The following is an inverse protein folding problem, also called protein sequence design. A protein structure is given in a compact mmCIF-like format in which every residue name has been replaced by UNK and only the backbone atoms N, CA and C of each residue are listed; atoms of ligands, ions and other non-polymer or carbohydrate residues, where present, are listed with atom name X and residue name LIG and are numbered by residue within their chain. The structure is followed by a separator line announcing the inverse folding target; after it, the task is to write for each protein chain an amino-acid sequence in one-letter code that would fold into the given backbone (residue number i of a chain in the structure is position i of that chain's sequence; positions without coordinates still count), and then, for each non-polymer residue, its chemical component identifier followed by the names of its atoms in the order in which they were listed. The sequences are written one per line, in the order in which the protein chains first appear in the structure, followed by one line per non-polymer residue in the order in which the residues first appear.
data_IF_237122860473
#
_entry.id   IF_237122860473
#
_cell.length_a   1.000
_cell.length_b   1.000
_cell.length_c   1.000
_cell.angle_alpha   90.00
_cell.angle_beta   90.00
_cell.angle_gamma   90.00
#
_symmetry.space_group_name_H-M   'P 1'
#
loop_
_entity.id
_entity.type
_entity.pdbx_description
1 polymer ?
#
# COMPACT_ATOMS: atom_id res chain seq x y z
N UNK A 1 39.44 78.18 -45.72
CA UNK A 1 39.24 77.57 -44.57
C UNK A 1 39.08 76.18 -44.40
N UNK A 2 40.22 75.52 -44.11
CA UNK A 2 42.18 75.35 -43.74
C UNK A 2 42.33 74.07 -44.09
N UNK A 3 43.45 73.88 -44.91
CA UNK A 3 44.06 72.95 -45.37
C UNK A 3 45.55 72.66 -45.27
N UNK A 4 45.67 71.68 -44.64
CA UNK A 4 46.80 71.24 -44.19
C UNK A 4 48.06 71.73 -43.14
N UNK A 5 48.35 70.18 -42.65
CA UNK A 5 49.85 70.08 -42.10
C UNK A 5 50.43 68.90 -42.22
N UNK A 6 51.23 68.66 -42.78
CA UNK A 6 52.02 67.39 -42.90
C UNK A 6 53.14 66.58 -42.21
N UNK A 7 53.67 65.42 -42.55
CA UNK A 7 55.48 64.28 -42.13
C UNK A 7 54.83 63.78 -41.04
N UNK A 8 55.02 62.18 -40.89
CA UNK A 8 56.32 61.44 -41.50
C UNK A 8 57.61 61.95 -40.81
N UNK A 9 57.90 60.89 -39.93
CA UNK A 9 58.90 59.84 -40.18
C UNK A 9 59.48 58.98 -39.20
N UNK A 10 59.90 57.36 -39.39
CA UNK A 10 60.53 56.51 -38.16
C UNK A 10 61.82 56.86 -38.06
N UNK A 11 62.61 55.29 -37.67
CA UNK A 11 62.51 54.35 -36.56
C UNK A 11 64.05 54.42 -35.45
N UNK A 12 64.44 52.74 -35.03
CA UNK A 12 65.87 52.88 -34.37
C UNK A 12 65.53 53.39 -32.88
N UNK A 13 65.32 52.32 -31.55
CA UNK A 13 66.59 51.49 -31.28
C UNK A 13 65.92 50.38 -31.32
N UNK A 14 66.76 48.90 -31.25
CA UNK A 14 66.38 47.51 -31.00
C UNK A 14 67.18 47.40 -29.63
N UNK A 15 66.60 47.01 -28.81
CA UNK A 15 67.52 46.22 -27.70
C UNK A 15 67.01 45.14 -26.67
N UNK A 16 67.13 43.95 -26.61
CA UNK A 16 67.58 42.67 -25.94
C UNK A 16 66.39 42.41 -25.43
N UNK A 17 66.42 40.58 -25.63
CA UNK A 17 66.49 39.46 -25.11
C UNK A 17 64.78 39.08 -24.40
N UNK A 18 64.40 38.07 -25.68
CA UNK A 18 64.24 37.08 -25.04
C UNK A 18 64.26 36.66 -23.64
N UNK A 19 62.94 36.98 -22.94
CA UNK A 19 62.18 36.39 -21.85
C UNK A 19 61.36 35.15 -22.33
N UNK A 20 62.05 33.85 -22.45
CA UNK A 20 61.56 32.42 -21.99
C UNK A 20 60.16 32.32 -22.86
N UNK A 21 59.65 31.96 -24.01
CA UNK A 21 59.12 30.59 -23.97
C UNK A 21 58.89 29.75 -23.01
N UNK A 22 58.12 29.88 -21.58
CA UNK A 22 57.73 28.94 -20.69
C UNK A 22 56.72 28.18 -21.30
N UNK A 23 56.98 26.92 -21.77
CA UNK A 23 55.55 25.60 -22.13
C UNK A 23 54.59 25.70 -20.60
N UNK A 24 54.03 26.86 -20.28
CA UNK A 24 52.85 26.62 -19.68
C UNK A 24 51.78 25.67 -19.79
N UNK A 25 52.11 24.52 -19.89
CA UNK A 25 50.93 23.04 -19.55
C UNK A 25 50.57 23.59 -18.24
N UNK A 26 48.98 24.20 -18.43
CA UNK A 26 48.36 23.79 -16.96
C UNK A 26 47.14 24.84 -17.05
N UNK A 27 47.20 25.90 -18.00
CA UNK A 27 45.81 27.32 -17.77
C UNK A 27 45.00 27.13 -18.20
N UNK A 28 44.68 25.71 -18.96
CA UNK A 28 43.07 25.20 -19.30
C UNK A 28 42.32 24.35 -18.60
N UNK A 29 42.84 24.23 -17.01
CA UNK A 29 42.46 22.55 -16.49
C UNK A 29 40.97 23.14 -15.96
N UNK A 30 40.24 22.73 -16.76
CA UNK A 30 38.75 23.08 -16.30
C UNK A 30 38.96 22.13 -15.21
N UNK A 31 38.68 23.18 -13.98
CA UNK A 31 38.22 22.54 -12.50
C UNK A 31 37.28 21.88 -12.78
N UNK A 32 37.39 20.72 -12.87
CA UNK A 32 36.35 19.46 -12.31
C UNK A 32 35.13 19.45 -11.39
N UNK A 33 34.14 19.17 -11.10
CA UNK A 33 33.46 19.09 -10.10
C UNK A 33 34.17 18.23 -8.96
N UNK A 34 33.99 19.05 -7.68
CA UNK A 34 34.58 18.39 -6.71
C UNK A 34 34.52 16.89 -6.51
N UNK A 35 33.34 16.18 -6.91
CA UNK A 35 33.25 15.09 -7.09
C UNK A 35 34.76 13.98 -8.11
N UNK A 36 34.38 15.01 -9.27
CA UNK A 36 35.25 14.76 -10.61
C UNK A 36 36.83 14.92 -9.45
N UNK A 37 37.09 15.54 -9.07
CA UNK A 37 38.69 15.47 -8.33
C UNK A 37 38.75 14.53 -7.67
N UNK A 38 38.00 13.71 -6.85
CA UNK A 38 37.52 12.80 -5.51
C UNK A 38 37.69 11.81 -6.63
N UNK A 39 36.87 11.46 -7.54
CA UNK A 39 37.09 10.31 -8.19
C UNK A 39 38.36 10.24 -9.29
N UNK A 40 38.85 11.12 -9.20
CA UNK A 40 40.47 11.58 -10.18
C UNK A 40 41.29 10.37 -9.11
N UNK A 41 41.05 11.03 -7.70
CA UNK A 41 42.53 10.25 -6.48
C UNK A 41 41.68 8.62 -6.18
N UNK A 42 40.97 8.44 -7.13
CA UNK A 42 39.97 6.96 -6.48
C UNK A 42 38.81 6.57 -6.21
N UNK A 43 38.64 7.42 -5.44
CA UNK A 43 37.54 8.43 -4.23
C UNK A 43 35.92 7.50 -4.83
N UNK A 44 35.35 6.91 -4.32
CA UNK A 44 34.22 6.70 -4.85
C UNK A 44 33.01 8.07 -4.06
N UNK A 45 32.18 8.56 -5.22
CA UNK A 45 31.81 9.99 -4.57
C UNK A 45 30.45 10.03 -4.93
N UNK A 46 29.92 8.79 -5.45
CA UNK A 46 28.51 8.79 -6.20
C UNK A 46 28.28 9.48 -7.67
N UNK A 47 27.15 9.53 -8.12
CA UNK A 47 26.24 10.18 -9.18
C UNK A 47 26.19 11.53 -8.79
N UNK A 48 26.73 12.49 -9.23
CA UNK A 48 26.51 13.97 -8.96
C UNK A 48 24.66 14.34 -9.34
N UNK A 49 24.21 15.39 -8.65
CA UNK A 49 22.89 15.63 -8.88
C UNK A 49 21.84 14.59 -9.57
N UNK A 50 21.96 13.20 -8.72
CA UNK A 50 20.35 13.01 -8.75
C UNK A 50 19.23 13.97 -7.86
N UNK A 51 18.57 13.76 -8.26
CA UNK A 51 17.28 14.36 -7.39
C UNK A 51 16.82 13.67 -6.28
N UNK A 52 16.31 14.22 -4.78
CA UNK A 52 15.86 14.04 -3.78
C UNK A 52 14.36 13.05 -4.23
N UNK A 53 14.41 12.15 -3.70
CA UNK A 53 12.61 11.50 -3.73
C UNK A 53 12.22 11.25 -2.15
N UNK A 54 10.94 11.54 -2.39
CA UNK A 54 10.21 11.24 -1.09
C UNK A 54 8.94 10.48 -1.48
N UNK A 55 8.39 9.44 -1.06
CA UNK A 55 7.38 8.96 -1.02
C UNK A 55 6.33 9.45 -0.28
N UNK A 56 5.18 10.43 -1.05
CA UNK A 56 4.22 10.78 -0.33
C UNK A 56 3.38 9.66 -0.05
N UNK A 57 2.37 9.84 0.76
CA UNK A 57 1.22 9.54 1.47
C UNK A 57 0.24 9.41 0.64
N UNK A 58 -0.19 8.07 -0.20
CA UNK A 58 -1.24 8.00 -0.70
C UNK A 58 -3.14 8.24 -0.38
N UNK A 59 -3.78 8.75 -1.26
CA UNK A 59 -4.87 9.24 -0.34
C UNK A 59 -5.49 8.00 -0.01
N UNK A 60 -6.31 8.31 1.27
CA UNK A 60 -6.83 7.17 2.07
C UNK A 60 -6.34 6.13 2.81
N UNK A 61 -4.87 6.64 3.11
CA UNK A 61 -3.92 5.27 3.31
C UNK A 61 -3.12 5.80 4.54
N UNK A 62 -2.54 5.11 5.85
CA UNK A 62 -1.86 5.55 6.77
C UNK A 62 -0.84 4.91 7.19
N UNK A 63 0.25 5.31 7.33
CA UNK A 63 1.79 4.75 7.48
C UNK A 63 1.70 3.68 8.53
N UNK A 64 1.97 2.62 8.30
CA UNK A 64 2.46 1.97 9.77
C UNK A 64 3.60 1.45 9.70
N UNK A 65 4.11 2.11 10.87
CA UNK A 65 5.53 2.10 11.16
C UNK A 65 6.64 0.47 11.10
N UNK A 66 7.80 0.95 10.42
CA UNK A 66 8.86 -0.62 10.92
C UNK A 66 8.76 -0.84 12.42
N UNK A 67 8.64 -2.30 12.51
CA UNK A 67 8.24 -2.72 13.99
C UNK A 67 8.72 -4.44 13.84
N UNK A 68 8.92 -4.63 15.25
CA UNK A 68 8.93 -6.11 15.42
C UNK A 68 7.60 -6.48 16.42
N UNK A 69 6.86 -7.69 16.54
CA UNK A 69 6.00 -7.93 17.27
C UNK A 69 5.67 -9.48 17.08
N UNK A 70 5.40 -9.49 18.06
CA UNK A 70 4.86 -11.56 18.22
C UNK A 70 3.18 -11.65 17.44
N UNK A 71 3.48 -12.29 16.55
CA UNK A 71 2.46 -13.02 15.60
C UNK A 71 1.81 -14.11 15.98
N UNK A 72 0.49 -14.54 16.25
CA UNK A 72 -0.33 -15.42 17.30
C UNK A 72 -0.41 -14.53 18.51
N UNK A 73 -1.06 -15.63 19.17
CA UNK A 73 -1.96 -15.79 20.39
C UNK A 73 -1.35 -16.74 21.10
N UNK A 74 -1.45 -17.76 20.67
CA UNK A 74 -0.65 -18.95 21.74
C UNK A 74 0.76 -19.79 20.88
N UNK A 75 1.76 -20.71 21.69
CA UNK A 75 2.38 -21.28 21.27
C UNK A 75 2.35 -22.37 20.45
N UNK A 76 0.65 -22.88 20.71
CA UNK A 76 0.67 -24.30 20.48
C UNK A 76 -1.07 -24.05 19.65
N UNK A 77 -1.69 -24.74 18.93
CA UNK A 77 -3.11 -24.41 18.43
C UNK A 77 -3.29 -25.94 18.88
N UNK A 78 -3.83 -26.99 20.06
CA UNK A 78 -4.34 -28.07 20.34
C UNK A 78 -5.29 -28.41 19.81
N UNK A 79 -6.74 -27.58 19.93
CA UNK A 79 -7.53 -27.67 19.29
C UNK A 79 -8.15 -27.32 17.94
N UNK A 80 -7.29 -26.80 16.81
CA UNK A 80 -7.20 -26.82 15.79
C UNK A 80 -7.84 -25.89 15.58
N UNK A 81 -8.32 -24.84 16.21
CA UNK A 81 -9.13 -23.47 16.40
C UNK A 81 -8.70 -22.48 15.38
N UNK A 82 -7.79 -22.63 14.67
CA UNK A 82 -6.95 -21.87 13.20
C UNK A 82 -6.69 -20.52 14.05
N UNK A 83 -6.18 -20.56 15.17
CA UNK A 83 -4.97 -19.14 16.19
C UNK A 83 -3.67 -19.49 15.36
N UNK A 84 -3.11 -18.46 15.07
CA UNK A 84 -1.75 -18.55 14.37
C UNK A 84 -0.89 -18.85 16.04
N UNK A 85 -0.02 -19.67 15.62
CA UNK A 85 0.94 -19.88 16.64
C UNK A 85 2.15 -18.38 17.40
N UNK A 86 2.37 -18.43 18.45
CA UNK A 86 2.66 -17.34 18.75
C UNK A 86 4.41 -17.31 18.27
N UNK A 87 5.11 -15.87 17.19
CA UNK A 87 6.16 -15.86 16.70
C UNK A 87 7.16 -14.54 16.44
N UNK A 88 8.00 -13.89 16.26
CA UNK A 88 8.50 -12.87 16.57
C UNK A 88 8.65 -12.82 15.45
N UNK A 89 8.00 -11.45 14.63
CA UNK A 89 8.31 -11.15 13.26
C UNK A 89 8.78 -9.57 13.12
N UNK A 90 9.81 -9.58 11.79
CA UNK A 90 9.83 -7.71 11.80
C UNK A 90 9.15 -7.82 10.67
N UNK A 91 8.45 -6.49 10.90
CA UNK A 91 7.91 -5.83 9.55
C UNK A 91 8.65 -4.37 9.43
N UNK A 92 8.30 -4.17 8.05
CA UNK A 92 9.15 -3.35 7.54
C UNK A 92 7.91 -2.08 7.21
N UNK A 93 8.52 -0.81 7.21
CA UNK A 93 7.48 0.47 7.15
C UNK A 93 6.85 0.14 6.08
N UNK A 94 5.24 0.19 5.79
CA UNK A 94 4.04 0.40 4.66
C UNK A 94 3.17 1.09 4.69
N UNK A 95 2.28 1.25 4.04
CA UNK A 95 1.34 2.09 3.79
C UNK A 95 -0.20 1.08 3.52
N UNK A 96 -0.86 1.47 4.44
CA UNK A 96 -2.42 0.37 4.24
C UNK A 96 -3.47 1.65 4.51
N UNK A 97 -3.75 1.02 3.27
CA UNK A 97 -5.88 1.44 3.57
C UNK A 97 -6.39 1.63 4.77
N UNK A 98 -6.72 2.63 5.00
CA UNK A 98 -7.21 2.82 6.34
C UNK A 98 -9.02 2.27 6.92
N UNK A 99 -9.39 2.03 5.13
CA UNK A 99 -10.45 1.41 5.16
C UNK A 99 -10.49 0.22 4.10
N UNK A 100 -11.51 -0.41 4.03
CA UNK A 100 -11.58 -1.56 3.26
C UNK A 100 -12.24 -1.46 1.73
N UNK A 101 -11.78 -2.06 0.77
CA UNK A 101 -12.20 -0.70 -0.51
C UNK A 101 -13.71 -0.54 -0.13
N UNK A 102 -13.94 0.07 -0.75
CA UNK A 102 -15.61 0.52 -0.54
C UNK A 102 -16.30 0.59 -2.25
N UNK A 103 -17.48 0.00 -1.85
CA UNK A 103 -18.13 0.25 -3.58
C UNK A 103 -18.00 1.23 -4.55
N UNK A 104 -17.56 2.14 -3.44
CA UNK A 104 -17.57 3.52 -4.66
C UNK A 104 -16.41 3.29 -5.33
N UNK A 105 -15.44 2.93 -4.48
CA UNK A 105 -13.84 2.82 -4.76
C UNK A 105 -13.64 1.87 -6.14
N UNK A 106 -14.31 0.14 -6.06
CA UNK A 106 -14.36 -0.84 -6.51
C UNK A 106 -14.85 0.01 -8.29
N UNK A 107 -16.24 0.40 -7.72
CA UNK A 107 -17.05 1.52 -9.03
C UNK A 107 -15.82 2.13 -10.05
N UNK A 108 -15.60 2.60 -9.61
CA UNK A 108 -14.08 3.89 -10.28
C UNK A 108 -13.46 2.71 -11.32
N UNK A 109 -13.10 1.80 -10.39
CA UNK A 109 -12.22 0.79 -11.47
C UNK A 109 -12.85 0.52 -12.55
N UNK A 110 -14.01 -0.26 -11.95
CA UNK A 110 -15.39 -1.03 -13.55
C UNK A 110 -15.19 0.32 -14.40
N UNK A 111 -15.77 1.19 -14.05
CA UNK A 111 -15.82 2.80 -14.72
C UNK A 111 -14.60 3.01 -15.89
N UNK A 112 -13.74 2.89 -15.19
CA UNK A 112 -12.07 2.61 -15.86
C UNK A 112 -11.83 2.16 -16.98
N UNK A 113 -12.26 0.66 -16.65
CA UNK A 113 -12.04 -0.51 -17.53
C UNK A 113 -13.07 -0.28 -18.59
N UNK A 114 -14.55 0.09 -18.63
CA UNK A 114 -15.71 0.30 -19.09
C UNK A 114 -14.68 1.36 -20.03
N UNK A 115 -14.33 2.40 -19.62
CA UNK A 115 -14.55 3.86 -20.53
C UNK A 115 -13.12 3.52 -21.27
N UNK A 116 -12.18 3.04 -20.87
CA UNK A 116 -10.49 2.89 -21.38
C UNK A 116 -9.89 3.46 -21.21
N UNK A 117 -10.52 4.61 -19.91
CA UNK A 117 -9.64 5.90 -19.28
C UNK A 117 -8.35 5.48 -18.72
N UNK A 118 -7.88 3.78 -19.02
CA UNK A 118 -6.56 3.53 -18.30
C UNK A 118 -5.18 4.43 -19.17
N UNK A 119 -5.95 4.62 -20.45
CA UNK A 119 -4.91 5.55 -21.17
C UNK A 119 -4.39 7.31 -21.14
N UNK A 120 -4.43 7.28 -19.81
CA UNK A 120 -3.85 8.66 -19.52
C UNK A 120 -2.02 8.40 -19.78
N UNK A 121 -1.74 9.21 -20.61
CA UNK A 121 -0.20 9.04 -21.41
C UNK A 121 1.00 9.20 -20.80
N UNK A 122 0.95 9.07 -19.65
CA UNK A 122 2.32 9.08 -18.58
C UNK A 122 3.32 8.05 -19.08
N UNK A 123 4.12 8.55 -19.24
CA UNK A 123 5.42 7.03 -19.56
C UNK A 123 5.83 6.27 -18.31
N UNK A 124 5.02 5.68 -17.76
CA UNK A 124 4.80 4.00 -16.96
C UNK A 124 6.19 3.76 -17.60
N UNK A 125 7.30 3.49 -16.38
CA UNK A 125 8.08 2.76 -17.19
C UNK A 125 7.73 0.88 -17.57
N UNK A 126 6.35 0.17 -16.84
CA UNK A 126 5.92 -0.82 -17.91
C UNK A 126 5.65 -0.49 -19.03
N UNK A 127 6.16 -1.47 -19.92
CA UNK A 127 6.39 -1.34 -21.22
C UNK A 127 5.07 -2.06 -22.15
N UNK A 128 3.68 -2.55 -21.14
CA UNK A 128 3.18 -3.16 -22.02
C UNK A 128 1.78 -2.36 -20.47
N UNK A 129 -0.01 -2.22 -21.54
CA UNK A 129 -0.94 -1.47 -20.14
C UNK A 129 -1.31 -3.12 -19.95
N UNK A 130 -1.92 -3.33 -18.69
CA UNK A 130 -2.72 -4.49 -18.07
C UNK A 130 -4.22 -4.15 -19.17
N UNK A 131 -4.51 -5.60 -19.30
CA UNK A 131 -5.67 -5.32 -20.23
C UNK A 131 -6.35 -6.51 -18.98
N UNK A 132 -7.54 -5.69 -18.92
CA UNK A 132 -8.88 -6.00 -18.08
C UNK A 132 -10.23 -6.07 -18.61
N UNK A 133 -10.49 -7.44 -18.36
CA UNK A 133 -12.12 -7.99 -18.62
C UNK A 133 -13.47 -7.39 -17.57
N UNK A 134 -13.83 -6.53 -18.68
CA UNK A 134 -14.83 -6.23 -17.45
C UNK A 134 -15.82 -7.35 -17.07
N UNK A 135 -16.54 -7.88 -17.41
CA UNK A 135 -17.06 -9.00 -17.30
C UNK A 135 -16.44 -10.23 -16.19
N UNK A 136 -15.59 -10.12 -16.50
CA UNK A 136 -14.27 -10.80 -15.71
C UNK A 136 -14.22 -10.36 -14.01
N UNK A 137 -14.49 -8.60 -13.71
CA UNK A 137 -14.39 -7.56 -13.26
C UNK A 137 -15.40 -7.97 -11.91
N UNK A 138 -16.49 -7.41 -12.94
CA UNK A 138 -17.54 -7.60 -11.86
C UNK A 138 -17.93 -8.45 -10.77
N UNK A 139 -18.57 -7.76 -9.79
CA UNK A 139 -18.76 -8.44 -8.79
C UNK A 139 -19.97 -9.24 -8.79
N UNK A 140 -19.88 -10.71 -8.31
CA UNK A 140 -21.28 -11.66 -8.67
C UNK A 140 -22.37 -11.02 -7.04
N UNK A 141 -23.21 -10.66 -7.56
CA UNK A 141 -24.45 -10.06 -6.68
C UNK A 141 -24.96 -11.17 -6.09
N UNK A 142 -25.46 -12.36 -6.46
CA UNK A 142 -26.10 -13.74 -6.62
C UNK A 142 -25.61 -14.54 -5.38
N UNK A 143 -24.07 -13.67 -4.72
CA UNK A 143 -23.30 -13.93 -3.39
C UNK A 143 -24.69 -14.04 -2.11
N UNK A 144 -25.22 -12.87 -2.49
CA UNK A 144 -26.42 -12.83 -1.10
C UNK A 144 -27.42 -13.54 -1.33
N UNK A 145 -27.92 -14.38 -1.97
CA UNK A 145 -28.99 -15.62 -1.98
C UNK A 145 -27.33 -16.84 -1.66
N UNK A 146 -26.90 -17.38 -2.65
CA UNK A 146 -25.95 -18.87 -2.41
C UNK A 146 -25.21 -18.23 -1.38
N UNK A 147 -24.83 -17.48 -0.73
CA UNK A 147 -23.99 -17.85 0.80
C UNK A 147 -24.48 -18.38 1.56
N UNK A 148 -26.27 -17.87 1.64
CA UNK A 148 -26.72 -18.05 3.06
C UNK A 148 -28.40 -19.06 2.61
N UNK A 149 -28.16 -20.10 2.78
CA UNK A 149 -29.42 -21.15 3.39
C UNK A 149 -30.85 -20.47 3.40
N UNK A 150 -31.47 -20.14 3.13
CA UNK A 150 -33.20 -20.13 3.60
C UNK A 150 -32.98 -18.47 3.86
N UNK A 151 -32.13 -17.39 3.24
CA UNK A 151 -31.81 -16.13 3.56
C UNK A 151 -33.17 -15.62 2.05
N UNK A 152 -33.41 -14.39 2.74
CA UNK A 152 -34.16 -13.50 2.01
C UNK A 152 -33.13 -12.16 1.69
N UNK A 153 -32.48 -12.56 0.80
CA UNK A 153 -31.37 -11.77 -0.09
C UNK A 153 -31.89 -10.92 -1.28
N UNK A 154 -32.87 -11.42 -1.39
CA UNK A 154 -32.69 -10.67 -2.78
C UNK A 154 -32.94 -8.85 -3.09
N UNK A 155 -32.95 -8.45 -1.85
CA UNK A 155 -33.17 -6.71 -1.57
C UNK A 155 -31.21 -6.62 -2.14
N UNK A 156 -30.46 -7.08 -1.36
CA UNK A 156 -29.28 -7.18 -1.05
C UNK A 156 -28.42 -7.15 -2.65
N UNK A 157 -28.97 -8.66 -2.96
CA UNK A 157 -29.03 -9.04 -4.97
C UNK A 157 -28.57 -7.80 -5.42
N UNK A 158 -30.12 -7.19 -5.61
CA UNK A 158 -30.60 -5.95 -6.26
C UNK A 158 -29.91 -5.22 -6.07
N UNK A 159 -29.63 -4.43 -4.94
CA UNK A 159 -29.11 -2.59 -4.81
C UNK A 159 -27.64 -2.82 -3.88
N UNK A 160 -27.18 -3.55 -3.39
CA UNK A 160 -25.92 -4.10 -2.76
C UNK A 160 -24.99 -2.73 -3.47
N UNK A 161 -24.65 -3.56 -4.95
CA UNK A 161 -23.27 -3.20 -5.41
C UNK A 161 -23.77 -1.87 -5.90
N UNK A 162 -24.89 -1.55 -6.58
CA UNK A 162 -25.37 -0.43 -7.59
C UNK A 162 -26.20 0.69 -6.90
N UNK A 163 -26.89 0.48 -5.75
CA UNK A 163 -27.31 1.47 -5.10
C UNK A 163 -26.74 2.48 -4.50
N UNK A 164 -26.90 3.95 -4.86
CA UNK A 164 -26.00 5.21 -3.86
C UNK A 164 -25.55 4.59 -2.24
N UNK A 165 -27.06 4.13 -2.14
CA UNK A 165 -27.24 4.47 -0.39
C UNK A 165 -25.71 3.04 0.33
N UNK A 166 -25.14 2.17 -0.55
CA UNK A 166 -23.94 1.42 -0.50
C UNK A 166 -22.71 2.14 -0.64
N UNK A 167 -22.37 3.08 -1.29
CA UNK A 167 -21.35 4.11 -1.84
C UNK A 167 -20.09 3.43 -1.14
N UNK A 168 -20.26 3.71 0.03
CA UNK A 168 -19.31 3.92 1.52
C UNK A 168 -19.33 2.55 2.50
N UNK A 169 -20.06 1.31 1.98
CA UNK A 169 -20.08 0.18 2.03
C UNK A 169 -18.95 -0.64 1.66
N UNK A 170 -18.60 -1.78 2.27
CA UNK A 170 -17.10 -2.70 1.53
C UNK A 170 -17.61 -3.63 0.51
N UNK A 171 -16.67 -3.56 -0.55
CA UNK A 171 -17.19 -4.59 -1.76
C UNK A 171 -17.40 -5.61 -1.62
N UNK A 172 -18.03 -6.57 -1.65
CA UNK A 172 -18.17 -8.17 -1.43
C UNK A 172 -18.49 -8.99 -2.89
N UNK A 173 -18.27 -10.14 -2.66
CA UNK A 173 -18.66 -10.74 -4.01
C UNK A 173 -17.64 -10.50 -4.99
N UNK A 174 -16.28 -11.00 -4.45
CA UNK A 174 -15.27 -10.40 -5.11
C UNK A 174 -14.48 -11.80 -4.72
N UNK A 175 -13.46 -12.14 -5.63
CA UNK A 175 -12.78 -12.94 -5.56
C UNK A 175 -11.01 -12.85 -5.56
N UNK A 176 -9.96 -13.61 -5.24
CA UNK A 176 -8.85 -12.52 -4.86
C UNK A 176 -8.54 -12.22 -5.87
N UNK A 177 -8.52 -12.95 -6.94
CA UNK A 177 -8.03 -12.91 -8.32
C UNK A 177 -8.13 -11.61 -9.08
N UNK A 178 -9.50 -11.32 -8.73
CA UNK A 178 -10.16 -9.52 -8.80
C UNK A 178 -9.65 -8.44 -7.69
N UNK A 179 -9.88 -9.08 -6.75
CA UNK A 179 -8.74 -8.32 -5.63
C UNK A 179 -7.71 -8.08 -5.85
N UNK A 180 -6.58 -8.77 -6.74
CA UNK A 180 -4.86 -8.57 -7.47
C UNK A 180 -5.06 -7.84 -8.51
N UNK A 181 -6.33 -7.51 -9.03
CA UNK A 181 -6.42 -7.05 -10.41
C UNK A 181 -6.61 -5.44 -10.72
N UNK A 182 -7.58 -4.90 -8.96
CA UNK A 182 -8.17 -3.48 -8.24
C UNK A 182 -6.38 -3.14 -8.29
N UNK A 183 -5.50 -4.10 -7.32
CA UNK A 183 -4.28 -3.53 -6.84
C UNK A 183 -3.34 -3.08 -7.85
N UNK A 184 -3.49 -4.09 -9.13
CA UNK A 184 -2.32 -3.50 -10.53
C UNK A 184 -3.50 -2.44 -11.18
N UNK A 185 -4.30 -2.13 -11.32
CA UNK A 185 -5.00 -1.08 -11.90
C UNK A 185 -4.74 -0.24 -11.05
N UNK A 186 -5.04 -0.14 -9.81
CA UNK A 186 -4.45 0.77 -8.72
C UNK A 186 -3.12 1.70 -9.06
N UNK A 187 -2.27 0.68 -9.11
CA UNK A 187 -0.51 1.26 -9.27
C UNK A 187 -0.83 1.90 -10.94
N UNK A 188 -0.90 1.30 -11.44
CA UNK A 188 -1.33 1.67 -13.02
C UNK A 188 -2.02 3.27 -12.93
N UNK A 189 -3.13 3.08 -12.50
CA UNK A 189 -3.81 4.60 -12.25
C UNK A 189 -2.72 5.46 -11.57
N UNK A 190 -2.15 4.92 -10.34
CA UNK A 190 -1.35 6.17 -9.73
C UNK A 190 -0.39 6.68 -10.67
N UNK A 191 0.46 5.97 -11.34
CA UNK A 191 2.04 6.17 -12.06
C UNK A 191 1.26 7.11 -12.99
N UNK A 192 0.25 6.11 -13.87
CA UNK A 192 -0.38 7.66 -15.06
C UNK A 192 -0.75 8.95 -14.82
N UNK A 193 -0.81 9.05 -13.97
CA UNK A 193 -1.24 10.52 -13.34
C UNK A 193 -0.51 11.31 -12.24
N UNK A 194 0.44 10.50 -12.45
CA UNK A 194 1.90 11.12 -11.41
C UNK A 194 2.55 11.92 -11.83
N UNK A 195 3.61 13.22 -11.52
CA UNK A 195 3.94 14.15 -12.13
C UNK A 195 5.59 13.39 -11.74
N UNK A 196 5.84 12.21 -11.29
CA UNK A 196 7.35 11.65 -10.45
C UNK A 196 8.18 11.25 -11.94
N UNK A 197 9.04 11.42 -12.27
CA UNK A 197 10.32 10.87 -12.71
C UNK A 197 10.37 9.64 -12.48
N UNK A 198 10.12 8.82 -11.36
CA UNK A 198 10.34 7.65 -10.82
C UNK A 198 9.10 6.75 -10.93
N UNK A 199 8.98 5.46 -11.70
CA UNK A 199 7.56 4.78 -11.32
C UNK A 199 7.62 4.91 -9.09
N UNK A 200 5.89 4.78 -8.72
CA UNK A 200 5.91 4.81 -7.30
C UNK A 200 5.63 2.83 -7.28
N UNK A 201 6.20 2.23 -6.11
CA UNK A 201 5.73 0.80 -5.75
C UNK A 201 4.30 0.58 -6.09
N UNK A 202 4.38 -0.88 -6.00
CA UNK A 202 2.55 -1.22 -6.83
C UNK A 202 1.99 -1.33 -5.05
N UNK A 203 1.06 -1.07 -5.12
CA UNK A 203 -0.38 -1.56 -4.50
C UNK A 203 -0.28 -2.91 -4.78
N UNK A 204 -0.82 -3.67 -3.68
CA UNK A 204 -0.84 -5.09 -3.80
C UNK A 204 -1.84 -5.48 -2.45
N UNK A 205 -2.21 -6.95 -2.25
CA UNK A 205 -2.90 -6.98 -0.90
C UNK A 205 -1.85 -7.53 0.38
N UNK A 206 -1.86 -6.90 1.48
CA UNK A 206 -1.54 -7.36 2.53
C UNK A 206 -1.13 -8.34 2.52
N UNK A 207 0.36 -8.90 2.77
CA UNK A 207 0.81 -10.04 3.69
C UNK A 207 -0.03 -10.53 5.10
N UNK A 208 -0.30 -11.59 5.29
CA UNK A 208 -0.78 -11.93 6.38
C UNK A 208 -0.35 -11.46 7.99
N UNK A 209 1.23 -11.08 7.85
CA UNK A 209 1.92 -10.59 8.66
C UNK A 209 1.72 -8.99 8.84
N UNK A 210 1.77 -8.32 7.97
CA UNK A 210 1.30 -7.09 7.66
C UNK A 210 0.02 -6.72 7.82
N UNK A 211 -0.76 -7.75 7.66
CA UNK A 211 -2.58 -7.27 8.14
C UNK A 211 -2.46 -7.52 9.76
N UNK A 212 -1.68 -9.16 10.26
CA UNK A 212 -1.88 -8.89 11.58
C UNK A 212 -1.08 -7.90 12.58
N UNK A 213 0.01 -7.55 12.09
CA UNK A 213 0.93 -6.49 12.70
C UNK A 213 -0.34 -5.19 13.02
N UNK A 214 -0.86 -4.57 11.61
CA UNK A 214 -1.53 -3.56 11.36
C UNK A 214 -2.71 -3.49 12.16
N UNK A 215 -3.36 -4.85 12.16
CA UNK A 215 -4.61 -4.92 12.94
C UNK A 215 -4.43 -4.97 14.64
N UNK A 216 -2.95 -5.41 15.24
CA UNK A 216 -2.87 -5.21 16.79
C UNK A 216 -2.72 -3.52 16.74
N UNK A 217 -2.04 -2.74 15.96
CA UNK A 217 -2.88 -0.83 16.07
C UNK A 217 -1.03 -0.82 16.83
N UNK A 218 0.05 -1.73 17.20
CA UNK A 218 0.65 -1.16 18.00
C UNK A 218 0.87 -1.35 19.41
N UNK A 219 -0.01 -2.11 19.30
CA UNK A 219 -0.49 -3.11 21.18
C UNK A 219 0.26 -4.42 20.81
N UNK A 220 0.90 -5.18 22.03
CA UNK A 220 1.81 -6.69 22.11
C UNK A 220 0.31 -7.59 22.57
N UNK A 221 0.68 -8.42 21.48
CA UNK A 221 -0.52 -9.57 21.80
C UNK A 221 -1.57 -9.01 22.23
N UNK A 222 -2.34 -8.17 21.60
CA UNK A 222 -3.87 -8.09 21.51
C UNK A 222 -4.63 -9.02 21.11
N UNK A 223 -5.56 -9.30 21.90
CA UNK A 223 -6.58 -9.88 21.39
C UNK A 223 -7.51 -9.55 20.00
N UNK A 224 -8.00 -8.51 20.55
CA UNK A 224 -8.53 -7.86 19.46
C UNK A 224 -7.88 -6.51 18.72
N UNK A 225 -8.31 -5.56 17.59
CA UNK A 225 -8.03 -4.43 17.73
C UNK A 225 -7.82 -3.03 18.63
N UNK A 226 -8.88 -3.09 19.31
CA UNK A 226 -8.97 -2.40 20.38
C UNK A 226 -8.18 -3.01 21.61
N UNK A 227 -7.98 -3.68 21.94
CA UNK A 227 -7.28 -4.13 22.69
C UNK A 227 -7.80 -5.73 23.48
N UNK A 228 -8.19 -6.35 24.38
CA UNK A 228 -9.19 -7.16 25.15
C UNK A 228 -9.19 -7.35 26.46
N UNK A 229 -9.81 -8.08 27.61
CA UNK A 229 -10.29 -9.10 26.52
C UNK A 229 -12.16 -8.91 25.89
N UNK A 230 -12.65 -7.83 26.20
CA UNK A 230 -13.59 -7.77 25.98
C UNK A 230 -13.97 -7.23 24.15
N UNK A 231 -15.28 -7.45 24.10
CA UNK A 231 -15.79 -7.26 22.82
C UNK A 231 -16.42 -5.69 23.30
N UNK A 232 -16.79 -5.29 24.17
CA UNK A 232 -17.41 -4.41 24.48
C UNK A 232 -16.62 -3.04 25.50
N UNK A 233 -17.00 -1.66 24.87
CA UNK A 233 -16.56 -0.89 25.76
C UNK A 233 -16.93 -0.82 27.04
N UNK A 234 -16.52 0.14 27.72
CA UNK A 234 -16.62 0.60 29.13
C UNK A 234 -18.42 0.95 29.34
N UNK A 235 -19.51 1.69 28.12
CA UNK A 235 -20.58 1.75 27.75
C UNK A 235 -21.28 0.85 27.52
N UNK A 236 -20.98 -0.42 27.01
CA UNK A 236 -21.52 -1.54 27.05
C UNK A 236 -21.88 -1.90 25.04
N UNK A 237 -21.09 -1.08 24.81
CA UNK A 237 -21.39 -1.17 23.31
C UNK A 237 -20.52 -1.74 22.95
N UNK A 238 -20.79 -2.80 21.35
CA UNK A 238 -19.85 -3.57 20.56
C UNK A 238 -18.96 -2.85 20.09
N UNK A 239 -17.86 -3.17 19.69
CA UNK A 239 -16.63 -2.29 18.90
C UNK A 239 -16.54 -2.83 17.63
N UNK A 240 -17.20 -3.58 17.21
CA UNK A 240 -17.04 -4.15 15.52
C UNK A 240 -18.64 -4.43 15.17
N UNK A 241 -18.54 -5.18 14.02
CA UNK A 241 -19.62 -5.80 12.91
C UNK A 241 -19.42 -7.23 13.05
N UNK A 242 -20.38 -8.13 13.99
CA UNK A 242 -20.32 -9.44 13.86
C UNK A 242 -21.35 -9.58 14.42
N UNK A 243 -21.52 -11.36 14.31
CA UNK A 243 -22.48 -12.06 14.98
C UNK A 243 -22.55 -12.14 16.93
N UNK A 244 -23.14 -11.39 17.46
CA UNK A 244 -22.88 -11.39 18.81
C UNK A 244 -23.21 -12.43 19.65
N UNK A 245 -24.61 -12.85 19.12
CA UNK A 245 -25.42 -14.42 19.74
C UNK A 245 -25.86 -15.24 18.55
N UNK A 246 -26.20 -16.27 18.94
CA UNK A 246 -26.49 -17.38 17.96
C UNK A 246 -28.44 -16.71 17.47
N UNK A 247 -28.50 -16.45 16.30
CA UNK A 247 -29.29 -15.81 15.84
C UNK A 247 -29.23 -14.40 15.69
N UNK A 248 -28.54 -13.58 16.42
CA UNK A 248 -28.48 -12.10 16.88
C UNK A 248 -27.45 -11.52 15.89
N UNK A 249 -27.98 -10.66 15.13
CA UNK A 249 -27.04 -9.89 14.40
C UNK A 249 -26.89 -8.80 14.27
N UNK A 250 -27.92 -7.94 15.01
CA UNK A 250 -28.31 -6.73 15.05
C UNK A 250 -27.82 -5.94 16.58
N UNK A 251 -27.31 -6.73 17.23
CA UNK A 251 -26.94 -5.98 18.14
C UNK A 251 -25.33 -4.89 18.93
N UNK A 252 -24.84 -4.93 17.71
CA UNK A 252 -23.97 -3.74 17.31
C UNK A 252 -24.28 -2.80 16.24
N UNK A 253 -25.89 -2.84 15.90
CA UNK A 253 -26.59 -1.83 14.65
C UNK A 253 -26.77 -2.08 13.38
N UNK A 254 -25.79 -3.27 13.14
CA UNK A 254 -25.83 -3.23 11.59
C UNK A 254 -26.36 -4.95 11.60
N UNK A 255 -27.28 -5.61 10.70
CA UNK A 255 -27.53 -6.50 10.39
C UNK A 255 -26.90 -7.45 9.22
N UNK A 256 -25.92 -6.78 8.40
CA UNK A 256 -24.93 -7.23 7.33
C UNK A 256 -24.03 -6.55 7.49
N UNK A 257 -23.20 -5.97 6.47
CA UNK A 257 -22.03 -4.90 6.38
C UNK A 257 -22.63 -3.81 6.96
N UNK A 258 -21.52 -2.87 7.76
CA UNK A 258 -21.70 -1.64 8.12
C UNK A 258 -20.65 -0.84 7.19
N UNK A 259 -20.94 0.64 7.34
CA UNK A 259 -20.06 1.73 6.37
C UNK A 259 -19.03 1.66 6.77
N UNK A 260 -17.45 1.75 6.09
CA UNK A 260 -16.21 1.52 6.32
C UNK A 260 -15.78 2.25 7.50
N UNK A 261 -16.61 2.97 7.86
CA UNK A 261 -15.88 4.55 9.10
C UNK A 261 -16.67 4.05 10.03
N UNK A 262 -17.28 3.31 10.20
CA UNK A 262 -18.18 3.41 11.56
C UNK A 262 -17.50 2.81 12.86
N UNK A 263 -16.69 2.19 12.97
CA UNK A 263 -16.41 1.97 14.71
C UNK A 263 -15.29 2.62 14.88
N UNK A 264 -14.26 2.29 15.86
CA UNK A 264 -13.53 2.93 16.44
C UNK A 264 -11.98 3.01 15.91
N UNK A 265 -11.08 3.56 14.87
CA UNK A 265 -9.65 2.95 14.70
C UNK A 265 -9.35 2.44 15.65
N UNK A 266 -8.13 1.50 15.48
CA UNK A 266 -6.96 0.89 16.40
C UNK A 266 -6.26 2.12 15.97
N UNK A 267 -4.85 1.98 17.03
CA UNK A 267 -3.99 2.63 17.43
C UNK A 267 -2.85 3.19 16.26
N UNK A 268 -3.00 2.62 15.19
CA UNK A 268 -2.24 2.97 13.47
C UNK A 268 -3.88 4.07 12.83
N UNK A 269 -5.07 3.69 13.34
CA UNK A 269 -5.65 4.49 12.24
C UNK A 269 -6.67 3.94 11.24
N UNK A 270 -6.82 2.56 11.62
CA UNK A 270 -7.68 1.66 10.40
C UNK A 270 -8.59 1.08 11.63
N UNK A 271 -9.36 1.05 10.47
CA UNK A 271 -10.73 0.81 10.66
C UNK A 271 -11.13 -0.58 10.09
N UNK A 272 -12.15 -1.27 11.38
CA UNK A 272 -12.88 -2.17 11.10
C UNK A 272 -11.91 -3.66 10.50
N UNK A 273 -10.92 -3.42 11.40
CA UNK A 273 -9.93 -4.76 11.35
C UNK A 273 -10.39 -6.10 11.96
N UNK A 274 -11.43 -5.77 12.64
CA UNK A 274 -12.25 -6.88 13.07
C UNK A 274 -13.51 -6.84 12.44
N UNK A 275 -14.19 -8.23 12.15
CA UNK A 275 -15.61 -7.73 11.66
C UNK A 275 -15.70 -6.93 10.03
N UNK A 276 -16.87 -6.77 10.26
CA UNK A 276 -17.90 -6.04 9.12
C UNK A 276 -17.14 -7.31 8.24
N UNK A 277 -16.02 -6.97 6.93
CA UNK A 277 -16.22 -7.97 6.20
C UNK A 277 -14.57 -8.82 6.47
N UNK A 278 -14.28 -10.45 6.20
CA UNK A 278 -13.29 -11.07 6.52
C UNK A 278 -12.69 -10.85 4.99
N UNK A 279 -11.23 -10.49 5.12
CA UNK A 279 -10.32 -9.68 4.42
C UNK A 279 -9.30 -10.69 3.52
N UNK A 280 -9.02 -10.41 1.74
CA UNK A 280 -8.22 -11.58 1.62
C UNK A 280 -6.92 -10.71 1.71
N UNK A 281 -5.91 -11.58 1.74
CA UNK A 281 -4.36 -11.21 1.94
C UNK A 281 -3.54 -12.10 0.75
N UNK A 282 -2.40 -11.79 0.82
CA UNK A 282 -1.72 -12.20 -0.21
C UNK A 282 -1.25 -13.94 0.10
N UNK A 283 -1.04 -14.02 1.13
CA UNK A 283 -0.73 -15.09 1.47
C UNK A 283 -1.55 -16.53 0.90
N UNK A 284 -1.16 -17.80 0.58
CA UNK A 284 -1.65 -18.83 0.85
C UNK A 284 -1.74 -19.76 1.58
N UNK A 285 -2.89 -20.31 1.78
CA UNK A 285 -3.20 -21.15 3.27
C UNK A 285 -2.94 -22.61 3.04
N UNK A 286 -1.74 -22.39 3.91
CA UNK A 286 -0.99 -24.01 4.33
C UNK A 286 -1.28 -24.47 5.96
N UNK A 287 -1.97 -25.38 6.45
CA UNK A 287 -1.43 -25.75 8.01
C UNK A 287 0.28 -25.59 8.49
N UNK A 288 1.08 -25.64 7.59
CA UNK A 288 2.59 -25.21 7.76
C UNK A 288 3.04 -23.90 7.84
N UNK A 289 2.30 -23.42 7.17
CA UNK A 289 3.18 -21.95 6.36
C UNK A 289 3.55 -21.37 8.24
N UNK A 290 2.55 -21.74 9.27
CA UNK A 290 2.95 -21.12 10.66
C UNK A 290 4.36 -21.03 10.44
N UNK A 291 5.14 -22.21 10.61
CA UNK A 291 6.39 -22.51 11.11
C UNK A 291 7.37 -22.16 10.15
N UNK A 292 7.04 -22.06 8.71
CA UNK A 292 8.13 -21.30 7.96
C UNK A 292 8.11 -20.27 7.72
N UNK A 293 7.18 -19.24 7.94
CA UNK A 293 7.74 -17.99 8.25
C UNK A 293 7.83 -16.80 9.54
N UNK A 294 8.72 -17.15 9.62
CA UNK A 294 9.53 -16.63 10.98
C UNK A 294 10.72 -15.86 10.72
N UNK A 295 10.35 -14.29 10.20
CA UNK A 295 11.72 -13.58 10.07
C UNK A 295 11.30 -12.15 9.67
N UNK A 296 11.94 -11.68 8.79
CA UNK A 296 11.55 -10.10 8.21
C UNK A 296 10.63 -10.47 6.93
N UNK A 297 9.65 -9.30 6.83
CA UNK A 297 8.55 -9.10 6.09
C UNK A 297 7.71 -10.85 5.57
N UNK A 298 7.31 -11.44 6.07
CA UNK A 298 7.28 -13.14 5.94
C UNK A 298 6.09 -13.10 4.83
N UNK A 299 6.20 -13.53 3.77
CA UNK A 299 5.33 -13.99 2.73
C UNK A 299 5.22 -15.36 2.15
N UNK A 300 3.52 -16.04 2.53
CA UNK A 300 3.76 -17.40 1.68
C UNK A 300 2.79 -17.75 0.61
N UNK A 301 3.90 -17.19 -0.27
CA UNK A 301 2.95 -17.54 -1.68
C UNK A 301 3.18 -18.56 -2.24
N UNK A 302 2.39 -19.75 -2.41
CA UNK A 302 2.60 -20.83 -3.44
C UNK A 302 1.60 -20.90 -4.50
N UNK A 303 2.30 -20.90 -5.52
CA UNK A 303 1.25 -20.67 -7.29
C UNK A 303 0.24 -22.16 -6.88
N UNK A 304 0.56 -23.21 -6.70
CA UNK A 304 0.01 -24.36 -6.64
C UNK A 304 -1.31 -24.69 -5.37
N UNK A 305 -0.73 -23.74 -4.50
CA UNK A 305 -1.69 -24.16 -3.42
C UNK A 305 -3.05 -22.85 -3.74
N UNK A 306 -4.23 -23.35 -3.99
CA UNK A 306 -5.70 -22.51 -4.79
C UNK A 306 -6.37 -21.70 -3.23
N UNK A 307 -5.81 -22.42 -1.85
CA UNK A 307 -6.74 -21.79 -0.93
C UNK A 307 -5.78 -20.32 -0.41
N UNK A 308 -6.74 -19.39 -0.16
CA UNK A 308 -5.67 -17.86 0.49
C UNK A 308 -6.44 -17.90 1.56
N UNK A 309 -5.30 -17.16 1.93
CA UNK A 309 -5.71 -16.52 4.09
C UNK A 309 -6.84 -15.62 3.77
N UNK A 310 -7.97 -15.61 4.56
CA UNK A 310 -8.50 -14.52 5.01
C UNK A 310 -8.40 -14.22 6.69
N UNK A 311 -8.62 -13.28 6.98
CA UNK A 311 -8.44 -12.10 8.40
C UNK A 311 -9.62 -11.42 8.72
N UNK A 312 -9.60 -11.29 10.12
CA UNK A 312 -10.52 -10.04 10.82
C UNK A 312 -12.20 -10.63 11.42
N UNK A 313 -12.31 -11.64 10.28
CA UNK A 313 -13.87 -12.47 10.16
C UNK A 313 -14.91 -10.74 9.99
N UNK A 314 -15.82 -11.85 9.91
CA UNK A 314 -17.03 -10.91 8.80
C UNK A 314 -17.86 -10.50 9.75
N UNK A 315 -19.05 -9.74 9.69
CA UNK A 315 -20.30 -9.77 10.37
C UNK A 315 -21.07 -10.80 10.31
N UNK A 316 -21.30 -12.16 9.75
CA UNK A 316 -21.87 -13.24 10.00
C UNK A 316 -21.11 -14.03 11.15
N UNK A 317 -19.94 -13.71 11.49
CA UNK A 317 -19.29 -14.68 11.99
C UNK A 317 -18.84 -14.39 13.65
N UNK A 318 -18.69 -15.46 14.46
CA UNK A 318 -18.56 -15.37 16.08
C UNK A 318 -17.25 -14.54 16.61
N UNK A 319 -17.40 -14.19 17.93
CA UNK A 319 -16.55 -13.42 18.19
C UNK A 319 -15.14 -13.83 18.31
N UNK A 320 -15.00 -15.15 18.24
CA UNK A 320 -13.70 -16.16 17.79
C UNK A 320 -12.46 -15.77 16.75
N UNK A 321 -13.59 -15.19 15.68
CA UNK A 321 -12.78 -15.00 14.32
C UNK A 321 -12.70 -13.54 14.26
N UNK A 322 -13.03 -12.93 15.01
CA UNK A 322 -12.69 -11.06 15.08
C UNK A 322 -11.00 -10.87 15.93
N UNK A 323 -10.80 -12.32 16.23
CA UNK A 323 -9.51 -12.08 16.91
C UNK A 323 -8.34 -11.65 16.32
N UNK A 324 -7.40 -11.00 16.23
CA UNK A 324 -6.33 -10.34 15.29
C UNK A 324 -5.44 -11.85 14.46
N UNK A 325 -5.06 -12.40 15.77
CA UNK A 325 -4.36 -13.85 15.38
C UNK A 325 -5.43 -15.23 14.54
N UNK A 326 -6.59 -14.83 14.28
CA UNK A 326 -7.55 -16.20 13.98
C UNK A 326 -7.01 -16.01 12.43
N UNK A 327 -6.60 -16.97 11.90
CA UNK A 327 -6.67 -16.99 10.11
C UNK A 327 -7.59 -18.36 9.76
N UNK A 328 -8.52 -17.75 8.78
CA UNK A 328 -9.26 -18.75 7.46
C UNK A 328 -8.91 -19.06 6.28
N UNK A 329 -9.74 -19.88 5.55
CA UNK A 329 -9.23 -19.52 3.97
C UNK A 329 -10.24 -19.40 3.47
N UNK A 330 -10.33 -19.16 2.13
CA UNK A 330 -11.23 -19.75 0.90
C UNK A 330 -10.38 -19.84 -0.03
N UNK A 331 -11.00 -20.71 -1.54
CA UNK A 331 -10.63 -20.40 -2.50
C UNK A 331 -10.51 -19.38 -3.34
N UNK A 332 -9.44 -19.04 -3.90
CA UNK A 332 -9.04 -17.70 -4.61
C UNK A 332 -10.25 -17.38 -5.99
N UNK A 333 -11.16 -18.31 -6.61
CA UNK A 333 -12.36 -18.30 -6.94
C UNK A 333 -13.76 -18.06 -6.64
N UNK A 334 -13.23 -18.21 -5.44
CA UNK A 334 -14.77 -18.28 -4.81
C UNK A 334 -14.85 -17.02 -4.14
N UNK A 335 -16.16 -16.60 -4.81
CA UNK A 335 -16.88 -15.42 -4.39
C UNK A 335 -17.52 -15.29 -2.99
N UNK A 336 -18.02 -14.56 -1.99
CA UNK A 336 -18.96 -14.29 -0.47
C UNK A 336 -19.37 -13.01 -0.25
N UNK A 337 -20.35 -13.12 0.16
CA UNK A 337 -20.95 -12.03 0.77
C UNK A 337 -20.41 -11.60 1.93
N UNK A 338 -19.06 -12.16 2.49
CA UNK A 338 -18.83 -10.96 3.83
C UNK A 338 -17.25 -11.37 3.48
N UNK A 339 -16.49 -11.93 2.43
CA UNK A 339 -15.30 -11.29 2.26
C UNK A 339 -14.84 -10.23 1.28
N UNK A 340 -14.12 -9.39 1.71
CA UNK A 340 -13.65 -7.95 0.92
C UNK A 340 -12.39 -8.00 0.82
N UNK A 341 -11.62 -6.64 0.55
CA UNK A 341 -10.17 -6.41 1.02
C UNK A 341 -10.23 -4.99 1.14
N UNK A 342 -8.34 -5.12 1.52
CA UNK A 342 -7.97 -3.96 1.89
C UNK A 342 -6.60 -3.63 1.00
N UNK A 343 -5.71 -2.54 0.87
CA UNK A 343 -4.70 -2.42 -0.26
C UNK A 343 -3.55 -1.93 0.48
N UNK A 344 -2.84 -2.60 -0.13
CA UNK A 344 -1.30 -1.94 1.20
C UNK A 344 -0.18 -0.98 -0.16
N UNK A 345 0.66 -0.76 -0.06
CA UNK A 345 1.80 0.27 -0.60
C UNK A 345 3.19 0.03 0.07
N UNK A 346 4.24 -0.89 -0.26
CA UNK A 346 5.51 -1.14 0.28
C UNK A 346 6.27 0.52 0.25
N UNK A 347 6.77 1.41 1.59
CA UNK A 347 7.35 2.11 1.60
C UNK A 347 8.60 2.20 1.42
N UNK A 348 9.44 2.55 0.74
CA UNK A 348 10.73 2.66 0.10
C UNK A 348 11.75 3.78 1.06
N UNK A 349 11.28 4.40 1.42
CA UNK A 349 11.71 5.63 2.04
C UNK A 349 11.97 6.77 1.84
N UNK A 350 12.92 7.66 1.97
CA UNK A 350 13.43 8.96 1.29
C UNK A 350 14.88 9.17 1.16
N UNK A 351 15.60 9.95 0.25
CA UNK A 351 16.13 9.84 -0.27
C UNK A 351 17.14 10.46 0.46
N UNK A 352 17.01 11.18 2.00
CA UNK A 352 17.86 11.95 2.78
C UNK A 352 18.06 11.24 4.05
N UNK A 353 19.27 11.82 4.94
CA UNK A 353 19.63 11.97 6.71
C UNK A 353 17.86 12.64 7.02
N UNK A 354 17.75 11.88 8.19
CA UNK A 354 17.01 12.24 9.40
C UNK A 354 17.27 13.85 9.47
N UNK A 355 18.45 14.23 9.52
CA UNK A 355 18.84 15.89 9.56
C UNK A 355 17.49 16.73 8.77
N UNK A 356 16.49 16.66 9.12
CA UNK A 356 15.72 18.07 8.39
C UNK A 356 16.21 19.66 9.04
N UNK A 357 17.33 20.14 7.98
CA UNK A 357 17.18 21.35 7.78
C UNK A 357 16.63 21.52 6.76
N UNK A 358 15.18 21.95 7.23
CA UNK A 358 13.46 22.61 6.85
C UNK A 358 14.32 23.27 5.33
N UNK A 359 14.48 22.85 4.32
CA UNK A 359 14.52 23.49 3.10
C UNK A 359 13.03 24.28 2.67
N UNK A 360 13.64 25.65 2.99
CA UNK A 360 12.37 26.63 2.32
C UNK A 360 11.14 25.71 1.56
N UNK A 361 9.36 25.95 1.88
CA UNK A 361 9.16 26.49 1.61
C UNK A 361 9.05 26.99 -0.19
N UNK A 362 9.41 26.58 -1.09
CA UNK A 362 9.23 26.84 -2.62
C UNK A 362 7.99 27.13 -2.89
N UNK A 363 7.76 28.93 -2.43
CA UNK A 363 6.77 29.43 -3.20
C UNK A 363 6.47 29.59 -4.70
N UNK A 364 5.30 29.08 -5.26
CA UNK A 364 4.58 28.97 -6.32
C UNK A 364 3.32 30.21 -5.61
#
# INVERSE_FOLDING_TARGET
MYKNFNLRLTPIVLGLAIATILPGCGLFNKKGSASEKLNRRGEVTGVPKRSAWQQNLPYDMVPVKAGTFWMGQSDEDIAFTQSSMNKQITISEFFMDKYEVSNNKYRQFLVAVKEGTLTTGTPTTLKEEPQFNYDELRPDTTVWSTSFAYHYGDPMMEFYFDHPAFDNYPVVGITWDQAKQYCEWRTYHMNANDEYDFDMPSFRLPSEAEWEYAAKGGKDVAKYPWGGPYLKNKRGCLMANFKPGRGNYIDDGFAYTAPVDVFAPNGFGLYNMSGNVAEWVLDAYAATSRTATWDLNPVYDVETEPRKVIRGGSWKDIAHYLETSTRTYEYQDVAQAHIGFRTVMTFIGRSGSMDVKSSKRRRR
#
